data_IF_077469332538
#
_entry.id   IF_077469332538
#
_cell.length_a   1.000
_cell.length_b   1.000
_cell.length_c   1.000
_cell.angle_alpha   90.00
_cell.angle_beta   90.00
_cell.angle_gamma   90.00
#
_symmetry.space_group_name_H-M   'P 1'
#
loop_
_entity.id
_entity.type
_entity.pdbx_description
1 polymer ?
#
# COMPACT_ATOMS: atom_id res chain seq x y z
N UNK A 1 1.51 58.64 -12.75
CA UNK A 1 2.57 57.79 -13.51
C UNK A 1 3.36 56.95 -12.50
N UNK A 2 3.50 57.36 -11.38
CA UNK A 2 4.14 56.81 -10.17
C UNK A 2 3.53 55.42 -9.37
N UNK A 3 2.15 55.43 -9.76
CA UNK A 3 1.36 54.38 -8.98
C UNK A 3 1.17 52.94 -10.26
N UNK A 4 1.12 53.10 -11.62
CA UNK A 4 1.09 52.23 -12.48
C UNK A 4 2.82 51.81 -12.87
N UNK A 5 3.39 51.99 -12.47
CA UNK A 5 5.06 51.16 -12.83
C UNK A 5 5.40 50.71 -11.18
N UNK A 6 4.71 51.38 -10.07
CA UNK A 6 4.85 50.30 -8.30
C UNK A 6 4.08 48.70 -9.16
N UNK A 7 3.00 49.00 -9.71
CA UNK A 7 2.14 47.32 -9.55
C UNK A 7 3.18 46.84 -10.83
N UNK A 8 3.60 47.20 -11.88
CA UNK A 8 4.36 46.67 -13.14
C UNK A 8 5.27 46.28 -12.53
N UNK A 9 5.81 46.84 -11.36
CA UNK A 9 7.69 46.19 -10.82
C UNK A 9 7.20 44.78 -10.05
N UNK A 10 5.75 45.40 -8.84
CA UNK A 10 5.24 44.11 -8.44
C UNK A 10 4.85 42.87 -9.42
N UNK A 11 4.52 43.08 -10.32
CA UNK A 11 4.07 42.12 -11.14
C UNK A 11 5.41 41.46 -12.01
N UNK A 12 6.72 42.01 -12.33
CA UNK A 12 7.85 41.94 -12.65
C UNK A 12 8.37 40.69 -11.80
N UNK A 13 8.15 41.15 -10.61
CA UNK A 13 9.30 40.54 -9.42
C UNK A 13 8.67 39.41 -8.84
N UNK A 14 6.95 39.17 -9.20
CA UNK A 14 6.25 38.16 -8.91
C UNK A 14 6.35 36.88 -10.18
N UNK A 15 6.71 37.38 -11.16
CA UNK A 15 7.09 36.58 -12.60
C UNK A 15 8.79 35.90 -12.48
N UNK A 16 9.62 36.54 -12.19
CA UNK A 16 11.07 36.07 -11.87
C UNK A 16 11.03 35.15 -10.75
N UNK A 17 10.66 35.21 -9.06
CA UNK A 17 10.42 34.44 -8.34
C UNK A 17 9.24 33.40 -8.56
N UNK A 18 8.48 33.34 -9.53
CA UNK A 18 7.94 31.98 -10.09
C UNK A 18 8.67 31.38 -11.06
N UNK A 19 9.11 31.81 -11.73
CA UNK A 19 10.29 31.22 -13.05
C UNK A 19 11.58 30.71 -11.68
N UNK A 20 11.94 31.21 -10.71
CA UNK A 20 13.27 30.82 -10.10
C UNK A 20 12.87 29.46 -8.94
N UNK A 21 11.48 28.99 -9.00
CA UNK A 21 10.54 28.10 -8.59
C UNK A 21 10.47 26.93 -9.00
N UNK A 22 10.77 26.97 -10.38
CA UNK A 22 10.66 25.53 -11.26
C UNK A 22 12.10 25.31 -11.80
N UNK A 23 13.15 25.36 -10.85
CA UNK A 23 14.09 24.46 -11.10
C UNK A 23 13.64 23.13 -10.40
N UNK A 24 12.64 22.57 -11.24
CA UNK A 24 13.14 20.83 -11.51
C UNK A 24 14.44 20.94 -11.85
N UNK A 25 15.44 20.65 -10.93
CA UNK A 25 16.94 19.80 -10.80
C UNK A 25 16.56 18.64 -11.89
N UNK A 26 16.53 18.73 -13.40
CA UNK A 26 16.47 17.47 -14.06
C UNK A 26 17.61 16.94 -13.81
N UNK A 27 17.01 15.33 -12.83
CA UNK A 27 18.06 14.73 -12.32
C UNK A 27 18.43 14.00 -13.58
N UNK A 28 19.96 14.17 -13.88
CA UNK A 28 20.68 13.53 -14.78
C UNK A 28 20.36 12.44 -15.33
N UNK A 29 20.02 12.59 -16.58
CA UNK A 29 19.10 11.10 -17.18
C UNK A 29 20.00 9.95 -16.89
N UNK A 30 19.76 8.92 -15.65
CA UNK A 30 20.83 8.35 -15.57
C UNK A 30 20.54 7.73 -16.84
N UNK A 31 21.90 6.62 -17.50
CA UNK A 31 22.00 5.88 -18.30
C UNK A 31 21.12 4.53 -18.27
N UNK A 32 19.68 4.24 -19.06
CA UNK A 32 19.28 3.44 -19.15
C UNK A 32 19.63 2.15 -19.75
N UNK A 33 19.47 1.03 -19.56
CA UNK A 33 20.11 -0.21 -20.73
C UNK A 33 18.91 -1.13 -20.39
N UNK A 34 18.86 -1.58 -21.83
CA UNK A 34 17.96 -2.82 -21.84
C UNK A 34 17.79 -3.58 -22.77
N UNK A 35 16.70 -4.83 -22.95
CA UNK A 35 16.67 -5.48 -24.25
C UNK A 35 15.44 -5.17 -24.78
N UNK A 36 14.66 -5.75 -26.29
CA UNK A 36 13.43 -5.53 -26.36
C UNK A 36 12.73 -6.50 -25.51
N UNK A 37 11.58 -6.51 -25.12
CA UNK A 37 10.67 -8.08 -24.65
C UNK A 37 10.36 -8.70 -25.44
N UNK A 38 9.63 -8.66 -26.67
CA UNK A 38 9.36 -9.63 -27.30
C UNK A 38 10.34 -10.57 -28.08
N UNK A 39 10.46 -11.14 -28.79
CA UNK A 39 11.01 -12.68 -29.55
C UNK A 39 10.90 -12.01 -31.10
N UNK A 40 12.07 -11.33 -31.52
CA UNK A 40 12.05 -11.15 -33.30
C UNK A 40 12.41 -9.29 -33.06
N UNK A 41 12.46 -9.15 -34.60
CA UNK A 41 12.96 -7.77 -34.88
C UNK A 41 11.88 -6.21 -34.27
N UNK A 42 12.29 -5.26 -33.85
CA UNK A 42 11.57 -4.19 -33.47
C UNK A 42 11.63 -3.56 -34.71
N UNK A 43 10.93 -2.76 -35.36
CA UNK A 43 10.63 -1.30 -36.12
C UNK A 43 11.10 -0.39 -35.50
N UNK A 44 12.20 0.29 -36.20
CA UNK A 44 12.43 1.95 -35.71
C UNK A 44 11.93 2.94 -36.54
N UNK A 45 11.27 4.27 -35.78
CA UNK A 45 11.12 4.98 -36.69
C UNK A 45 11.99 6.50 -36.71
N UNK A 46 11.61 7.00 -37.55
CA UNK A 46 12.48 8.54 -37.39
C UNK A 46 11.69 9.24 -36.58
N UNK A 47 10.83 8.94 -36.42
CA UNK A 47 9.42 10.23 -36.24
C UNK A 47 8.64 9.73 -34.45
N UNK A 48 8.43 10.80 -33.93
CA UNK A 48 7.26 10.42 -32.76
C UNK A 48 6.33 9.93 -32.87
N UNK A 49 5.44 9.95 -34.28
CA UNK A 49 4.38 9.56 -34.78
C UNK A 49 4.49 8.03 -35.32
N UNK A 50 5.29 7.18 -34.78
CA UNK A 50 5.90 5.87 -35.51
C UNK A 50 5.43 5.41 -36.63
N UNK A 51 5.68 6.36 -38.02
CA UNK A 51 5.32 6.40 -38.84
C UNK A 51 6.21 6.22 -40.42
N UNK A 52 7.49 6.00 -40.08
CA UNK A 52 8.29 6.35 -41.16
C UNK A 52 9.19 5.03 -40.24
N UNK A 53 9.28 3.91 -40.63
CA UNK A 53 10.03 2.83 -40.33
C UNK A 53 11.82 3.15 -41.06
N UNK A 54 12.73 3.05 -40.79
CA UNK A 54 14.12 3.61 -41.30
C UNK A 54 14.61 2.30 -40.32
N UNK A 55 14.73 2.26 -39.41
CA UNK A 55 15.74 0.70 -38.77
C UNK A 55 15.47 -0.47 -38.26
N UNK A 56 15.92 -1.43 -38.20
CA UNK A 56 15.67 -2.32 -37.29
C UNK A 56 16.22 -2.81 -36.16
N UNK A 57 15.99 -3.00 -34.43
CA UNK A 57 16.84 -3.54 -33.59
C UNK A 57 16.39 -5.26 -33.81
N UNK A 58 17.42 -5.86 -33.69
CA UNK A 58 17.75 -7.05 -33.57
C UNK A 58 17.28 -7.88 -31.90
N UNK A 59 16.72 -8.58 -31.31
CA UNK A 59 16.76 -8.98 -30.45
C UNK A 59 17.76 -9.37 -29.46
N UNK A 60 19.33 -9.31 -30.18
CA UNK A 60 20.35 -9.33 -29.59
C UNK A 60 20.86 -8.48 -29.23
N UNK A 61 20.13 -6.99 -29.78
CA UNK A 61 20.68 -5.90 -29.45
C UNK A 61 20.29 -5.06 -27.82
N UNK A 62 21.16 -4.72 -27.07
CA UNK A 62 21.53 -3.86 -25.92
C UNK A 62 20.96 -2.49 -26.64
N UNK A 63 20.00 -2.22 -25.48
CA UNK A 63 19.57 -0.45 -26.41
C UNK A 63 20.19 0.34 -24.78
N UNK A 64 20.23 1.50 -25.31
CA UNK A 64 20.36 2.67 -24.40
C UNK A 64 19.01 3.40 -24.38
N UNK A 65 18.90 3.34 -23.41
CA UNK A 65 17.01 4.16 -23.32
C UNK A 65 17.51 5.88 -23.29
N UNK A 66 17.01 6.77 -23.93
CA UNK A 66 17.36 8.34 -23.80
C UNK A 66 16.40 9.05 -23.32
N UNK A 67 15.08 8.84 -24.03
CA UNK A 67 13.87 9.13 -23.10
C UNK A 67 12.24 7.93 -23.39
N UNK A 68 11.41 8.35 -22.74
CA UNK A 68 10.34 7.70 -22.09
C UNK A 68 8.97 7.96 -22.15
N UNK A 69 8.01 7.53 -23.52
CA UNK A 69 7.00 8.53 -22.87
C UNK A 69 5.95 7.39 -23.00
N UNK A 70 4.48 7.88 -23.17
CA UNK A 70 3.79 6.07 -22.28
C UNK A 70 3.26 5.78 -24.16
N UNK A 71 3.70 6.22 -25.33
CA UNK A 71 3.99 6.28 -26.61
C UNK A 71 4.62 5.78 -27.29
N UNK A 72 5.64 6.36 -27.03
CA UNK A 72 7.30 5.98 -27.91
C UNK A 72 8.52 6.07 -26.67
N UNK A 73 9.49 5.57 -26.81
CA UNK A 73 10.73 5.49 -26.51
C UNK A 73 11.95 5.99 -27.38
N UNK A 74 12.61 6.66 -26.71
CA UNK A 74 13.74 7.27 -27.71
C UNK A 74 15.18 6.63 -27.55
N UNK A 75 15.77 5.88 -28.03
CA UNK A 75 16.64 4.66 -27.62
C UNK A 75 17.77 4.82 -28.72
N UNK A 76 18.95 4.30 -28.22
CA UNK A 76 20.26 4.43 -28.83
C UNK A 76 20.50 2.92 -29.75
N UNK A 77 20.36 2.52 -30.55
CA UNK A 77 20.77 1.08 -30.93
C UNK A 77 22.39 0.74 -31.74
N UNK A 78 22.94 -0.57 -31.53
CA UNK A 78 23.95 -1.06 -32.18
C UNK A 78 23.60 -1.05 -34.30
N UNK A 79 24.02 -1.34 -34.80
CA UNK A 79 24.36 -1.11 -36.20
C UNK A 79 25.77 -2.07 -36.22
N UNK A 80 26.26 -2.24 -37.50
CA UNK A 80 27.27 -3.07 -38.17
C UNK A 80 28.25 -2.19 -38.03
N UNK A 81 29.52 -2.40 -37.51
CA UNK A 81 30.58 -2.04 -37.46
C UNK A 81 31.22 -1.09 -36.05
N UNK A 82 30.24 -2.14 -35.32
CA UNK A 82 30.85 -0.95 -33.81
C UNK A 82 29.68 0.34 -33.56
N UNK A 83 29.22 0.89 -34.92
CA UNK A 83 28.44 2.01 -34.89
C UNK A 83 26.86 2.24 -34.12
N UNK A 84 26.01 2.95 -34.29
CA UNK A 84 25.09 2.70 -33.37
C UNK A 84 23.85 4.30 -33.89
N UNK A 85 22.65 4.06 -34.18
CA UNK A 85 21.45 4.88 -34.40
C UNK A 85 20.91 4.69 -33.27
N UNK A 86 20.03 6.43 -33.53
CA UNK A 86 19.40 7.05 -32.51
C UNK A 86 17.88 7.09 -33.22
N UNK A 87 16.60 6.51 -32.54
CA UNK A 87 15.71 6.65 -33.23
C UNK A 87 14.16 6.13 -32.37
N UNK A 88 12.93 6.04 -32.51
CA UNK A 88 11.92 5.96 -31.47
C UNK A 88 11.28 4.48 -32.05
N UNK A 89 10.64 3.91 -31.05
CA UNK A 89 10.19 2.57 -31.02
C UNK A 89 9.06 2.88 -30.22
N UNK A 90 7.73 1.89 -30.05
CA UNK A 90 6.84 1.73 -28.80
C UNK A 90 7.60 1.49 -28.07
N UNK A 91 6.85 2.49 -26.85
CA UNK A 91 7.41 1.85 -25.86
C UNK A 91 7.47 0.67 -24.75
N UNK A 92 5.74 -0.03 -25.75
CA UNK A 92 5.54 -1.70 -25.22
C UNK A 92 6.87 -2.02 -25.48
N UNK A 93 7.35 -2.09 -26.39
CA UNK A 93 9.05 -3.17 -27.37
C UNK A 93 9.75 -3.05 -25.78
N UNK A 94 10.19 -2.34 -24.83
CA UNK A 94 11.25 -2.31 -23.65
C UNK A 94 10.17 -1.96 -22.44
N UNK A 95 9.42 -1.96 -22.44
CA UNK A 95 8.15 -1.09 -21.69
C UNK A 95 7.04 -1.44 -20.86
N UNK A 96 6.62 -2.55 -19.44
CA UNK A 96 5.80 -3.19 -19.50
C UNK A 96 4.27 -1.94 -18.66
N UNK A 97 5.20 -0.71 -18.26
CA UNK A 97 5.34 0.18 -17.69
C UNK A 97 5.68 1.29 -17.60
N UNK A 98 5.10 2.55 -17.83
CA UNK A 98 6.57 3.76 -17.53
C UNK A 98 6.44 4.58 -15.84
N UNK A 99 5.50 4.06 -15.11
CA UNK A 99 5.74 4.27 -13.80
C UNK A 99 5.36 2.58 -12.84
N UNK A 100 6.39 2.90 -11.44
CA UNK A 100 6.36 1.65 -10.61
C UNK A 100 6.64 2.56 -9.29
N UNK A 101 5.87 1.30 -8.10
CA UNK A 101 6.55 1.44 -6.87
C UNK A 101 8.05 1.11 -6.82
N UNK A 102 8.61 1.49 -5.97
CA UNK A 102 10.12 1.45 -5.62
C UNK A 102 9.80 0.45 -4.42
N UNK A 103 10.97 -0.30 -4.10
CA UNK A 103 11.23 -1.55 -3.59
C UNK A 103 12.68 -1.23 -3.13
N UNK A 104 13.22 -2.06 -1.90
CA UNK A 104 14.39 -2.38 -1.44
C UNK A 104 14.72 -3.79 -1.65
N UNK A 105 15.80 -4.06 -2.22
CA UNK A 105 15.52 -5.78 -2.68
C UNK A 105 16.41 -6.28 -1.16
N UNK A 106 16.12 -7.12 -1.00
CA UNK A 106 16.45 -7.90 0.31
C UNK A 106 17.50 -9.04 0.18
N UNK A 107 18.28 -9.67 -1.14
CA UNK A 107 18.68 -10.53 -1.93
C UNK A 107 19.23 -9.91 -3.25
N UNK A 108 20.65 -10.92 -3.28
CA UNK A 108 21.27 -10.99 -4.25
C UNK A 108 19.99 -11.44 -5.85
N UNK A 109 19.65 -11.18 -6.73
CA UNK A 109 18.55 -11.72 -7.93
C UNK A 109 18.60 -11.96 -9.08
N UNK A 110 19.37 -12.57 -9.71
CA UNK A 110 19.58 -12.92 -11.12
C UNK A 110 18.34 -12.06 -11.66
N UNK A 111 18.79 -11.38 -12.78
CA UNK A 111 17.95 -10.95 -14.22
C UNK A 111 18.04 -11.33 -15.19
N UNK A 112 17.36 -11.12 -15.98
CA UNK A 112 16.86 -11.86 -17.21
C UNK A 112 16.72 -10.76 -18.48
N UNK A 113 17.15 -10.92 -19.72
CA UNK A 113 16.89 -9.97 -20.64
C UNK A 113 15.07 -9.86 -21.38
N UNK A 114 14.58 -10.93 -21.02
CA UNK A 114 13.30 -11.25 -21.33
C UNK A 114 12.79 -12.75 -20.31
N UNK A 115 11.59 -12.72 -19.89
CA UNK A 115 10.76 -14.18 -19.80
C UNK A 115 11.31 -15.38 -20.11
N UNK A 116 11.91 -16.20 -19.49
CA UNK A 116 12.89 -17.59 -20.10
C UNK A 116 14.31 -17.05 -20.49
N UNK A 117 14.48 -15.92 -20.81
CA UNK A 117 16.08 -15.49 -21.59
C UNK A 117 17.03 -15.62 -20.81
N UNK A 118 18.44 -15.00 -21.55
CA UNK A 118 19.10 -15.44 -21.00
C UNK A 118 19.61 -14.20 -19.58
N UNK A 119 20.53 -14.43 -18.63
CA UNK A 119 20.50 -14.06 -17.44
C UNK A 119 21.09 -12.20 -18.11
N UNK A 120 20.72 -11.08 -17.40
CA UNK A 120 21.21 -10.19 -17.69
C UNK A 120 21.89 -9.27 -16.46
N UNK A 121 22.72 -9.74 -15.74
CA UNK A 121 23.24 -9.61 -13.81
C UNK A 121 22.28 -9.57 -13.08
N UNK A 122 22.27 -9.08 -12.34
CA UNK A 122 21.90 -9.11 -10.71
C UNK A 122 21.38 -8.02 -10.30
N UNK A 123 20.48 -8.14 -9.57
CA UNK A 123 20.28 -6.64 -8.47
C UNK A 123 21.12 -7.49 -7.02
N UNK A 124 21.58 -6.36 -6.44
CA UNK A 124 22.47 -6.61 -5.29
C UNK A 124 20.98 -6.55 -4.17
N UNK A 125 21.82 -7.13 -2.71
CA UNK A 125 21.35 -6.58 -2.17
C UNK A 125 21.24 -5.12 -1.09
N UNK A 126 20.05 -4.91 -0.95
CA UNK A 126 20.37 -3.01 -0.50
C UNK A 126 19.57 -2.47 -2.09
N UNK A 127 19.75 -2.72 -3.03
CA UNK A 127 19.04 -1.70 -4.29
C UNK A 127 18.16 -1.22 -3.98
N UNK A 128 17.45 -0.12 -4.83
CA UNK A 128 16.37 0.77 -4.74
C UNK A 128 15.34 0.36 -6.00
N UNK A 129 14.94 -1.01 -6.11
CA UNK A 129 14.17 -1.75 -7.76
C UNK A 129 13.10 -0.80 -7.94
N UNK A 130 12.42 -0.49 -8.73
CA UNK A 130 11.25 0.56 -9.15
C UNK A 130 10.51 -1.02 -9.99
N UNK A 131 8.80 -1.49 -9.79
CA UNK A 131 8.28 -2.29 -10.35
C UNK A 131 7.63 -1.61 -11.47
N UNK A 132 8.12 -2.51 -12.92
CA UNK A 132 7.24 -1.64 -13.77
C UNK A 132 6.14 -3.10 -14.25
N UNK A 133 5.72 -3.77 -14.42
CA UNK A 133 4.76 -4.75 -14.63
C UNK A 133 4.87 -6.16 -14.84
N UNK A 134 4.08 -6.85 -15.17
CA UNK A 134 4.26 -8.35 -15.01
C UNK A 134 4.20 -8.68 -16.57
N UNK A 135 4.59 -9.93 -16.85
CA UNK A 135 4.89 -10.65 -18.06
C UNK A 135 4.74 -12.08 -17.82
N UNK A 136 4.08 -12.75 -18.04
CA UNK A 136 3.88 -14.42 -17.08
C UNK A 136 4.60 -14.23 -16.16
N UNK A 137 5.66 -15.43 -16.02
CA UNK A 137 5.94 -15.64 -15.00
C UNK A 137 7.12 -14.76 -14.77
N UNK A 138 7.02 -13.66 -14.63
CA UNK A 138 8.26 -12.52 -14.96
C UNK A 138 7.91 -11.17 -14.15
N UNK A 139 8.42 -10.40 -13.60
CA UNK A 139 8.05 -9.28 -13.02
C UNK A 139 9.24 -8.35 -13.66
N UNK A 140 8.98 -7.46 -14.85
CA UNK A 140 9.72 -6.15 -15.03
C UNK A 140 10.02 -5.57 -13.97
N UNK A 141 11.47 -5.14 -13.85
CA UNK A 141 12.10 -4.32 -12.87
C UNK A 141 12.58 -3.25 -13.66
N UNK A 142 13.05 -2.02 -12.81
CA UNK A 142 14.31 -1.29 -13.06
C UNK A 142 15.04 -1.17 -11.89
N UNK A 143 15.99 -1.51 -12.06
CA UNK A 143 17.43 -1.64 -10.60
C UNK A 143 18.59 -0.86 -11.18
N UNK A 144 19.19 -0.76 -10.28
CA UNK A 144 20.42 0.21 -10.01
C UNK A 144 21.65 -0.73 -10.83
N UNK A 145 22.65 -0.05 -11.43
CA UNK A 145 24.34 -0.26 -12.21
C UNK A 145 24.90 0.20 -11.39
N UNK A 146 26.41 0.34 -11.78
CA UNK A 146 27.19 1.18 -12.08
C UNK A 146 26.96 1.85 -13.36
N UNK A 147 26.83 3.20 -13.26
CA UNK A 147 26.52 3.88 -14.26
C UNK A 147 25.27 4.38 -14.76
N UNK A 148 24.33 3.88 -14.17
CA UNK A 148 22.90 3.94 -14.23
C UNK A 148 21.70 2.81 -13.98
N UNK A 149 20.85 2.56 -14.92
CA UNK A 149 19.97 1.59 -14.22
C UNK A 149 20.10 0.32 -15.90
N UNK A 150 19.42 -0.86 -15.35
CA UNK A 150 18.70 -1.32 -16.48
C UNK A 150 17.41 -1.59 -16.20
N UNK A 151 16.82 -1.93 -17.41
CA UNK A 151 14.94 -2.77 -17.30
C UNK A 151 15.42 -4.14 -17.68
N UNK A 152 14.95 -5.19 -16.79
CA UNK A 152 15.26 -6.49 -16.77
C UNK A 152 13.91 -7.19 -16.42
N UNK A 153 13.97 -8.49 -15.99
CA UNK A 153 13.37 -9.16 -15.87
C UNK A 153 13.62 -10.26 -14.57
N UNK A 154 12.35 -10.08 -13.39
CA UNK A 154 13.22 -11.35 -12.36
C UNK A 154 12.02 -12.31 -12.42
N UNK A 155 12.33 -13.52 -12.38
CA UNK A 155 10.98 -14.23 -11.78
C UNK A 155 9.98 -13.72 -10.91
N UNK A 156 8.41 -13.92 -11.09
CA UNK A 156 7.90 -12.74 -10.49
C UNK A 156 7.78 -13.72 -8.88
N UNK A 157 8.40 -14.55 -8.76
CA UNK A 157 8.10 -15.47 -7.25
C UNK A 157 9.62 -15.01 -6.28
N UNK A 158 10.86 -14.62 -7.22
CA UNK A 158 11.67 -13.80 -6.41
C UNK A 158 11.10 -12.48 -6.72
N UNK A 159 10.99 -11.72 -7.17
CA UNK A 159 10.34 -10.44 -7.32
C UNK A 159 9.51 -10.13 -5.56
N UNK A 160 8.71 -11.21 -5.71
CA UNK A 160 7.60 -11.01 -4.81
C UNK A 160 8.35 -11.33 -3.54
N UNK A 161 8.94 -12.44 -3.48
CA UNK A 161 10.18 -13.07 -2.32
C UNK A 161 10.86 -12.01 -1.54
N UNK A 162 11.69 -11.25 -2.66
CA UNK A 162 13.19 -10.83 -2.41
C UNK A 162 12.97 -9.05 -2.76
N UNK A 163 12.06 -8.49 -3.05
CA UNK A 163 12.12 -7.15 -3.61
C UNK A 163 10.56 -6.48 -2.95
N UNK A 164 9.16 -7.15 -3.51
CA UNK A 164 8.09 -6.59 -3.05
C UNK A 164 7.91 -7.00 -1.62
N UNK A 165 8.54 -8.09 -1.41
CA UNK A 165 7.98 -8.72 -0.20
C UNK A 165 6.57 -9.54 -0.05
N UNK A 166 6.20 -10.87 0.01
CA UNK A 166 5.76 -11.77 -0.77
C UNK A 166 3.93 -11.75 -0.93
N UNK A 167 3.34 -11.19 -1.55
CA UNK A 167 2.15 -11.77 -2.21
C UNK A 167 2.69 -12.98 -3.22
N UNK A 168 2.74 -14.30 -2.52
CA UNK A 168 2.51 -15.42 -2.83
C UNK A 168 3.55 -16.07 -3.87
N UNK A 169 4.36 -17.29 -3.76
CA UNK A 169 4.80 -18.74 -4.30
C UNK A 169 5.22 -19.53 -3.67
N UNK A 170 4.85 -20.52 -3.32
CA UNK A 170 5.61 -21.90 -2.27
C UNK A 170 6.95 -22.10 -2.77
N UNK A 171 7.77 -22.57 -1.92
CA UNK A 171 8.10 -23.75 -1.89
C UNK A 171 8.27 -24.78 -0.76
N UNK A 172 7.98 -26.06 -0.66
CA UNK A 172 8.16 -26.76 0.65
C UNK A 172 7.53 -26.88 1.50
N UNK A 173 6.04 -26.99 1.94
CA UNK A 173 4.94 -26.77 3.22
C UNK A 173 6.00 -26.68 4.44
N UNK A 174 6.18 -25.07 4.93
CA UNK A 174 6.35 -24.82 5.35
C UNK A 174 5.19 -25.02 6.65
N UNK A 175 5.34 -25.95 7.36
CA UNK A 175 3.87 -25.86 8.37
C UNK A 175 3.13 -24.64 8.48
N UNK A 176 1.97 -24.73 8.05
CA UNK A 176 1.01 -23.25 8.33
C UNK A 176 1.32 -23.29 9.39
N UNK A 177 1.53 -22.11 9.82
CA UNK A 177 0.82 -21.64 11.11
C UNK A 177 -0.63 -20.83 10.47
N UNK A 178 -1.10 -21.26 10.75
CA UNK A 178 -2.53 -21.24 10.62
C UNK A 178 -2.81 -20.43 11.21
N UNK A 179 -3.29 -19.06 10.37
CA UNK A 179 -4.16 -18.11 10.62
C UNK A 179 -5.34 -18.46 11.19
N UNK A 180 -5.67 -18.83 12.75
CA UNK A 180 -6.95 -19.21 12.70
C UNK A 180 -7.48 -18.04 13.41
N UNK A 181 -8.71 -17.79 13.17
CA UNK A 181 -9.82 -16.99 13.90
C UNK A 181 -10.80 -17.60 14.51
N UNK A 182 -11.26 -16.44 15.43
CA UNK A 182 -12.37 -16.60 16.58
C UNK A 182 -13.59 -16.85 15.85
N UNK A 183 -14.66 -17.93 16.12
CA UNK A 183 -15.69 -17.69 15.39
C UNK A 183 -16.09 -16.02 15.65
N UNK A 184 -17.28 -16.02 15.09
CA UNK A 184 -18.33 -14.83 14.53
C UNK A 184 -19.38 -14.70 15.10
N UNK A 185 -19.88 -14.59 16.29
CA UNK A 185 -21.15 -15.05 16.28
C UNK A 185 -21.59 -13.76 16.87
N UNK A 186 -21.67 -12.60 15.72
CA UNK A 186 -22.34 -11.36 15.99
C UNK A 186 -23.69 -11.05 15.40
N UNK A 187 -23.86 -10.22 14.59
CA UNK A 187 -25.08 -9.52 14.22
C UNK A 187 -25.16 -10.56 12.50
N UNK A 188 -25.88 -11.04 11.77
CA UNK A 188 -25.93 -11.41 10.23
C UNK A 188 -26.16 -10.55 9.83
N UNK A 189 -25.45 -9.95 8.39
CA UNK A 189 -25.53 -8.79 7.81
C UNK A 189 -25.84 -9.44 6.23
N UNK A 190 -25.39 -10.47 6.02
CA UNK A 190 -25.35 -10.68 4.42
C UNK A 190 -27.14 -10.74 3.49
N UNK A 191 -28.10 -11.25 4.67
CA UNK A 191 -28.75 -11.38 3.94
C UNK A 191 -30.22 -10.13 3.98
N UNK A 192 -29.08 -9.05 4.33
CA UNK A 192 -29.68 -7.40 4.53
C UNK A 192 -29.97 -6.34 3.01
N UNK A 193 -29.80 -7.07 1.68
CA UNK A 193 -29.85 -6.58 0.54
C UNK A 193 -28.79 -5.70 0.19
N UNK A 194 -27.28 -5.92 0.83
CA UNK A 194 -26.43 -5.24 0.71
C UNK A 194 -25.83 -5.32 -0.61
N UNK A 195 -24.87 -4.73 -0.99
CA UNK A 195 -24.10 -4.28 -2.20
C UNK A 195 -23.36 -5.12 -1.86
N UNK A 196 -22.58 -5.99 -3.01
CA UNK A 196 -21.37 -6.70 -2.90
C UNK A 196 -19.89 -5.96 -2.35
N UNK A 197 -19.63 -5.16 -2.48
CA UNK A 197 -18.61 -4.05 -2.43
C UNK A 197 -19.07 -4.37 -0.05
N UNK A 198 -20.20 -3.93 0.06
CA UNK A 198 -20.41 -3.65 1.48
C UNK A 198 -20.24 -4.33 2.28
N UNK A 199 -20.99 -5.69 1.59
CA UNK A 199 -20.60 -7.10 2.55
C UNK A 199 -19.27 -7.47 2.53
N UNK A 200 -18.57 -7.25 1.23
CA UNK A 200 -16.53 -7.72 1.53
C UNK A 200 -15.79 -6.57 2.41
N UNK A 201 -16.38 -5.52 2.60
CA UNK A 201 -15.84 -4.48 3.65
C UNK A 201 -16.12 -4.95 5.02
N UNK A 202 -17.29 -5.73 5.08
CA UNK A 202 -17.63 -5.74 6.53
C UNK A 202 -17.49 -7.55 6.80
N UNK A 203 -17.14 -8.06 5.95
CA UNK A 203 -16.17 -9.74 5.85
C UNK A 203 -14.85 -9.52 6.39
N UNK A 204 -14.02 -8.36 5.39
CA UNK A 204 -13.17 -7.76 5.89
C UNK A 204 -12.98 -7.55 7.15
N UNK A 205 -13.32 -6.52 7.84
CA UNK A 205 -13.41 -6.01 9.69
C UNK A 205 -14.31 -7.43 10.64
N UNK A 206 -14.63 -8.57 9.90
CA UNK A 206 -14.92 -9.61 10.96
C UNK A 206 -13.22 -9.98 10.87
N UNK A 207 -12.66 -10.51 9.92
CA UNK A 207 -11.44 -11.24 9.75
C UNK A 207 -10.25 -10.13 10.78
N UNK A 208 -10.59 -9.13 10.67
CA UNK A 208 -9.83 -7.98 11.72
C UNK A 208 -9.96 -7.89 12.92
N UNK A 209 -11.54 -8.49 13.20
CA UNK A 209 -11.62 -8.65 14.87
C UNK A 209 -11.60 -9.90 15.33
N UNK A 210 -11.71 -10.57 14.48
CA UNK A 210 -11.21 -11.94 15.01
C UNK A 210 -10.75 -12.97 14.75
N UNK A 211 -9.17 -12.35 14.01
CA UNK A 211 -7.98 -13.01 14.04
C UNK A 211 -7.26 -13.49 15.56
N UNK A 212 -6.79 -14.74 15.30
CA UNK A 212 -6.01 -15.75 16.68
C UNK A 212 -4.75 -15.23 16.36
N UNK A 213 -3.57 -14.82 17.25
CA UNK A 213 -2.25 -14.68 17.08
C UNK A 213 -1.95 -14.89 18.59
N UNK A 214 -0.67 -15.79 18.39
CA UNK A 214 -0.02 -15.72 19.48
C UNK A 214 0.91 -14.58 19.88
N UNK A 215 1.22 -14.08 20.39
CA UNK A 215 2.03 -13.61 21.11
C UNK A 215 3.91 -13.61 21.27
N UNK A 216 4.52 -13.13 20.33
CA UNK A 216 5.67 -13.74 19.90
C UNK A 216 6.65 -13.11 20.97
N UNK A 217 6.45 -12.25 21.77
CA UNK A 217 7.40 -11.03 22.84
C UNK A 217 6.45 -10.66 23.47
N UNK A 218 6.99 -10.16 24.92
CA UNK A 218 6.12 -9.36 25.21
C UNK A 218 6.10 -7.40 24.59
N UNK A 219 5.35 -7.11 24.48
CA UNK A 219 5.11 -6.03 24.48
C UNK A 219 4.15 -4.70 25.00
N UNK A 220 4.10 -3.18 24.92
CA UNK A 220 2.90 -2.99 25.66
C UNK A 220 1.83 -2.52 25.02
N UNK A 221 0.24 -2.38 25.56
CA UNK A 221 -0.59 -1.80 24.98
C UNK A 221 -0.77 -0.31 24.77
N UNK A 222 -1.67 0.09 24.51
CA UNK A 222 -1.56 1.40 24.82
C UNK A 222 -1.98 1.89 25.83
N UNK A 223 -1.32 3.28 26.27
CA UNK A 223 -0.69 3.85 27.49
C UNK A 223 -1.77 5.31 27.37
N UNK A 224 -2.18 5.74 28.53
CA UNK A 224 -2.62 7.76 28.11
C UNK A 224 -1.25 8.48 28.33
N UNK A 225 -1.71 9.54 28.21
CA UNK A 225 -0.93 10.39 28.79
C UNK A 225 0.35 10.96 29.79
N UNK A 226 -0.64 9.88 30.96
CA UNK A 226 -0.21 9.79 32.09
C UNK A 226 0.61 8.61 32.82
N UNK A 227 0.95 7.50 31.03
CA UNK A 227 1.36 6.29 31.38
C UNK A 227 0.98 4.99 32.22
N UNK A 228 -0.16 5.48 32.09
CA UNK A 228 -1.66 4.32 32.55
C UNK A 228 -1.86 3.59 31.46
N UNK A 229 -1.22 2.17 31.11
CA UNK A 229 -1.40 1.34 30.52
C UNK A 229 -2.75 0.51 30.40
N UNK A 230 -3.68 0.32 29.42
CA UNK A 230 -4.74 -0.73 29.57
C UNK A 230 -4.67 -2.25 29.46
N UNK A 231 -5.22 -2.69 29.92
CA UNK A 231 -5.41 -3.79 30.26
C UNK A 231 -5.65 -4.68 29.39
N UNK A 232 -4.75 -5.67 28.55
CA UNK A 232 -5.37 -7.18 27.87
C UNK A 232 -6.09 -8.21 28.18
N UNK A 233 -6.84 -8.66 27.90
CA UNK A 233 -7.52 -10.03 27.84
C UNK A 233 -6.60 -11.27 26.71
N UNK A 234 -6.37 -12.25 27.44
CA UNK A 234 -6.05 -13.14 26.88
C UNK A 234 -7.40 -14.29 26.14
N UNK A 235 -6.86 -15.25 25.39
CA UNK A 235 -8.19 -16.36 25.08
C UNK A 235 -8.15 -17.39 26.14
N UNK A 236 -7.06 -17.18 27.29
CA UNK A 236 -7.20 -17.86 28.54
C UNK A 236 -7.73 -17.13 29.79
N UNK A 237 -8.35 -16.12 29.57
CA UNK A 237 -8.80 -15.02 30.48
C UNK A 237 -7.76 -14.46 31.46
N UNK A 238 -6.56 -14.58 31.31
CA UNK A 238 -5.49 -13.90 31.60
C UNK A 238 -5.53 -12.45 31.13
N UNK A 239 -5.39 -11.82 32.66
CA UNK A 239 -5.40 -10.05 31.86
C UNK A 239 -3.87 -9.82 32.07
N UNK A 240 -3.54 -8.32 31.41
CA UNK A 240 -2.00 -7.83 31.66
C UNK A 240 -2.37 -6.50 30.95
N UNK A 241 -1.62 -5.52 31.17
CA UNK A 241 -1.24 -3.89 31.13
C UNK A 241 -0.37 -4.48 30.20
N UNK A 242 -0.16 -5.65 29.22
CA UNK A 242 1.11 -5.74 28.18
C UNK A 242 0.60 -6.97 27.12
N UNK A 243 1.05 -6.96 26.36
CA UNK A 243 0.74 -8.16 25.67
C UNK A 243 1.58 -9.62 25.43
N UNK A 244 1.40 -10.68 26.63
CA UNK A 244 2.62 -11.40 26.91
C UNK A 244 2.79 -12.57 26.14
N UNK A 245 4.00 -12.82 25.48
CA UNK A 245 4.63 -13.71 24.99
C UNK A 245 4.35 -14.93 25.77
N UNK A 246 3.68 -15.75 24.18
CA UNK A 246 3.01 -16.90 24.28
C UNK A 246 1.38 -17.35 24.50
N UNK A 247 0.82 -16.09 25.35
CA UNK A 247 -0.47 -15.81 24.95
C UNK A 247 -1.16 -15.67 24.02
N UNK A 248 -2.44 -16.31 23.76
CA UNK A 248 -3.06 -16.21 22.30
C UNK A 248 -4.01 -14.81 22.57
N UNK A 249 -4.46 -13.89 21.55
CA UNK A 249 -4.99 -12.91 21.50
C UNK A 249 -6.25 -13.03 20.02
N UNK A 250 -7.44 -12.33 20.59
CA UNK A 250 -8.15 -12.10 19.24
C UNK A 250 -8.08 -10.53 19.12
N UNK A 251 -8.00 -10.79 17.58
CA UNK A 251 -8.40 -9.36 16.70
C UNK A 251 -7.12 -8.54 16.66
N UNK A 252 -7.07 -7.67 15.67
CA UNK A 252 -5.64 -7.27 15.28
C UNK A 252 -5.39 -6.51 16.30
N UNK A 253 -3.96 -6.31 17.38
CA UNK A 253 -3.57 -5.58 18.48
C UNK A 253 -3.30 -4.22 17.78
N UNK A 254 -3.54 -2.84 18.45
CA UNK A 254 -3.13 -1.64 18.16
C UNK A 254 -1.46 -2.03 17.16
N UNK A 255 -0.97 -2.84 17.72
CA UNK A 255 0.76 -2.02 16.89
C UNK A 255 1.12 -3.25 15.78
N UNK A 256 1.31 -2.63 15.12
CA UNK A 256 2.24 -2.83 13.97
C UNK A 256 2.88 -2.25 12.83
N UNK A 257 4.09 -2.35 12.54
CA UNK A 257 4.46 -1.36 11.32
C UNK A 257 4.61 -1.45 10.05
N UNK A 258 3.96 -0.04 9.73
CA UNK A 258 3.60 -0.40 7.69
C UNK A 258 2.16 -0.57 7.90
N UNK A 259 1.45 -0.27 8.86
CA UNK A 259 -0.23 -0.98 8.82
C UNK A 259 -0.98 -1.89 7.70
N UNK A 260 0.48 -2.78 7.86
CA UNK A 260 -0.50 -3.44 6.27
C UNK A 260 -1.23 -4.97 7.46
N UNK A 261 -2.63 -4.87 6.90
CA UNK A 261 -3.04 -6.03 7.56
C UNK A 261 -3.90 -7.32 6.56
N UNK A 262 -3.46 -7.52 5.41
CA UNK A 262 -3.94 -8.38 5.09
C UNK A 262 -3.30 -9.73 5.71
N UNK A 263 -4.13 -11.20 5.47
CA UNK A 263 -4.12 -12.27 5.85
C UNK A 263 -2.43 -13.08 5.50
N UNK A 264 -1.81 -12.44 4.86
CA UNK A 264 -0.07 -13.02 4.71
C UNK A 264 0.56 -11.79 5.12
N UNK A 265 0.56 -10.81 5.15
CA UNK A 265 1.30 -9.76 5.73
C UNK A 265 1.92 -9.99 7.48
N UNK A 266 0.36 -9.96 8.00
CA UNK A 266 0.28 -10.15 9.42
C UNK A 266 0.87 -11.76 9.85
N UNK A 267 0.74 -12.60 8.99
CA UNK A 267 1.60 -13.99 9.35
C UNK A 267 2.74 -14.03 8.42
N UNK A 268 2.95 -13.27 7.85
CA UNK A 268 4.53 -13.43 7.54
C UNK A 268 5.00 -12.49 8.87
N UNK A 269 5.19 -11.34 9.31
CA UNK A 269 5.31 -10.49 10.86
C UNK A 269 5.13 -11.36 11.69
N UNK A 270 4.15 -12.19 11.95
CA UNK A 270 4.27 -13.33 12.71
C UNK A 270 4.92 -14.51 12.56
N UNK A 271 5.50 -14.79 11.39
CA UNK A 271 6.69 -15.89 11.04
C UNK A 271 8.16 -15.43 10.54
N UNK A 272 8.19 -13.96 10.74
CA UNK A 272 9.70 -13.49 10.60
C UNK A 272 10.61 -12.91 11.59
N UNK A 273 9.21 -13.14 13.11
CA UNK A 273 10.02 -12.75 13.93
C UNK A 273 9.26 -11.42 14.49
N UNK A 274 8.41 -11.19 15.37
CA UNK A 274 8.48 -9.70 15.63
C UNK A 274 8.66 -9.31 17.26
N UNK A 275 9.85 -8.02 17.20
CA UNK A 275 10.82 -7.59 18.40
C UNK A 275 10.06 -6.73 19.24
N UNK A 276 9.75 -6.90 20.36
CA UNK A 276 9.18 -5.58 21.35
C UNK A 276 9.39 -4.49 20.71
N UNK A 277 10.77 -4.04 20.13
CA UNK A 277 11.21 -2.50 19.63
C UNK A 277 10.05 -2.46 18.12
N UNK A 278 9.90 -3.32 17.27
CA UNK A 278 9.05 -3.25 15.80
C UNK A 278 7.30 -3.45 16.91
N UNK A 279 7.04 -3.36 17.73
CA UNK A 279 5.63 -3.10 18.41
C UNK A 279 5.17 -2.37 19.43
N UNK A 280 6.49 -1.30 19.36
CA UNK A 280 6.56 -0.20 20.34
C UNK A 280 6.63 1.02 19.45
N UNK A 281 5.88 2.25 19.72
CA UNK A 281 6.07 3.37 19.39
C UNK A 281 6.02 4.31 20.11
N UNK A 282 6.72 5.52 20.12
CA UNK A 282 6.75 6.61 20.84
C UNK A 282 5.77 7.71 20.27
N UNK A 283 4.67 7.92 21.26
CA UNK A 283 3.74 9.04 20.88
C UNK A 283 3.91 10.68 21.26
N UNK A 284 4.70 11.24 20.00
CA UNK A 284 4.74 13.01 20.11
C UNK A 284 5.78 12.76 21.20
N UNK A 285 5.53 14.33 22.14
CA UNK A 285 6.68 14.02 22.96
C UNK A 285 6.22 13.93 24.75
N UNK A 286 5.41 12.87 24.63
CA UNK A 286 5.14 12.30 26.00
C UNK A 286 6.50 11.48 26.34
N UNK A 287 6.87 11.66 27.38
CA UNK A 287 8.05 11.39 28.46
C UNK A 287 7.99 10.05 28.39
N UNK A 288 6.94 8.92 28.56
CA UNK A 288 6.99 7.77 28.70
C UNK A 288 7.18 7.04 27.42
N UNK A 289 8.36 6.77 27.14
CA UNK A 289 8.74 5.76 26.11
C UNK A 289 7.35 4.10 26.17
N UNK A 290 7.15 3.85 25.11
CA UNK A 290 6.51 3.13 24.41
C UNK A 290 5.00 2.44 24.86
N UNK A 291 4.31 3.02 23.63
CA UNK A 291 2.69 2.32 23.37
C UNK A 291 3.10 1.75 22.67
N UNK A 292 2.26 0.50 22.65
CA UNK A 292 1.74 -0.15 21.29
C UNK A 292 1.79 0.98 19.84
N UNK A 293 2.55 0.61 18.79
CA UNK A 293 2.06 1.13 17.74
C UNK A 293 0.35 1.42 17.23
N UNK A 294 -0.17 1.78 16.54
CA UNK A 294 -1.91 1.57 16.49
C UNK A 294 -2.24 1.78 14.74
N UNK A 295 -3.56 0.91 15.01
CA UNK A 295 -4.25 0.99 13.94
C UNK A 295 -5.48 2.16 14.76
N UNK A 296 -4.91 2.50 13.83
CA UNK A 296 -6.08 4.50 14.18
C UNK A 296 -7.49 3.83 13.77
N UNK A 297 -8.54 3.89 14.55
CA UNK A 297 -9.80 3.37 14.21
C UNK A 297 -10.10 3.93 12.88
N UNK A 298 -9.64 5.32 12.03
CA UNK A 298 -10.02 5.66 10.73
C UNK A 298 -8.88 5.14 9.85
N UNK A 299 -7.96 3.90 10.47
CA UNK A 299 -7.43 3.21 9.09
C UNK A 299 -8.16 1.89 9.27
N UNK A 300 -8.94 1.70 10.38
CA UNK A 300 -9.48 0.39 10.43
C UNK A 300 -10.47 0.31 9.25
N UNK A 301 -10.99 1.22 9.31
CA UNK A 301 -12.37 1.72 7.89
C UNK A 301 -11.55 1.90 6.81
N UNK A 302 -10.62 2.56 6.83
CA UNK A 302 -9.94 2.49 5.61
C UNK A 302 -9.78 1.11 4.85
N UNK A 303 -8.67 0.31 5.88
CA UNK A 303 -8.25 -0.56 5.15
C UNK A 303 -9.48 -1.95 4.52
N UNK A 304 -10.79 -1.74 5.84
CA UNK A 304 -12.11 -2.60 5.75
C UNK A 304 -12.59 -1.84 4.68
N UNK A 305 -13.02 -0.79 3.95
CA UNK A 305 -13.61 0.08 3.13
C UNK A 305 -12.48 -0.53 1.63
N UNK A 306 -11.48 0.30 1.61
CA UNK A 306 -10.21 0.13 0.47
C UNK A 306 -9.92 -1.16 0.08
N UNK A 307 -9.81 -2.14 0.59
CA UNK A 307 -9.87 -3.84 0.29
C UNK A 307 -11.06 -4.00 -0.31
N UNK A 308 -12.26 -3.92 0.01
CA UNK A 308 -13.36 -3.96 -1.08
C UNK A 308 -13.97 -3.68 -2.47
N UNK A 309 -13.40 -2.17 -2.40
CA UNK A 309 -13.39 -1.44 -3.29
C UNK A 309 -12.56 -0.44 -4.02
N UNK A 310 -11.31 -1.35 -3.61
CA UNK A 310 -10.14 -0.58 -4.16
C UNK A 310 -9.03 0.68 -3.60
N UNK A 311 -8.32 0.70 -3.36
CA UNK A 311 -7.75 2.09 -2.57
C UNK A 311 -6.81 2.89 -3.43
N UNK A 312 -7.50 2.57 -5.00
CA UNK A 312 -7.24 3.81 -5.64
C UNK A 312 -9.38 4.72 -5.58
N UNK A 313 -10.26 3.96 -5.02
CA UNK A 313 -11.22 5.17 -4.88
C UNK A 313 -11.73 5.32 -3.42
N UNK A 314 -11.03 5.40 -2.53
CA UNK A 314 -10.76 5.87 -1.48
C UNK A 314 -9.08 6.23 -0.95
N UNK A 315 -8.79 7.44 -0.26
CA UNK A 315 -7.56 7.47 0.47
C UNK A 315 -7.88 7.75 1.85
N UNK A 316 -6.59 7.15 2.56
CA UNK A 316 -6.34 7.11 3.58
C UNK A 316 -6.50 8.78 4.51
N UNK A 317 -7.67 9.20 5.41
CA UNK A 317 -8.06 10.07 6.09
C UNK A 317 -8.60 9.87 7.67
N UNK A 318 -8.05 10.92 8.38
CA UNK A 318 -7.98 11.22 10.03
C UNK A 318 -9.42 11.19 10.31
N UNK A 319 -9.66 10.93 11.43
CA UNK A 319 -11.25 10.70 11.83
C UNK A 319 -11.66 12.27 11.67
N UNK A 320 -10.84 13.06 11.96
CA UNK A 320 -11.25 14.44 11.77
C UNK A 320 -11.75 14.85 10.05
N UNK A 321 -10.50 14.72 9.02
CA UNK A 321 -10.99 14.40 8.45
C UNK A 321 -11.57 13.86 7.02
N UNK A 322 -12.33 13.10 7.71
CA UNK A 322 -13.23 11.61 7.31
C UNK A 322 -14.78 12.87 7.09
N UNK A 323 -14.69 14.04 8.34
CA UNK A 323 -16.13 14.48 8.57
C UNK A 323 -16.78 15.35 7.67
N UNK A 324 -15.57 15.82 6.72
CA UNK A 324 -15.29 16.74 5.28
C UNK A 324 -15.38 16.46 4.40
N UNK A 325 -15.29 15.10 4.38
CA UNK A 325 -14.52 14.09 3.28
C UNK A 325 -16.01 13.93 2.17
N UNK A 326 -15.27 13.98 0.88
CA UNK A 326 -15.76 13.52 -0.70
C UNK A 326 -16.52 12.04 -0.29
N UNK A 327 -15.44 11.29 0.56
CA UNK A 327 -15.87 9.81 0.52
C UNK A 327 -17.11 9.42 1.37
N UNK A 328 -17.63 10.01 2.62
CA UNK A 328 -18.28 10.08 3.57
C UNK A 328 -19.78 10.72 3.15
N UNK A 329 -20.98 10.22 2.93
CA UNK A 329 -21.92 11.18 2.85
C UNK A 329 -22.82 10.65 4.33
N UNK A 330 -23.10 12.17 4.83
CA UNK A 330 -23.96 11.76 6.27
C UNK A 330 -25.52 11.64 5.96
N UNK A 331 -26.13 10.37 6.42
CA UNK A 331 -27.48 9.55 6.76
C UNK A 331 -27.82 10.29 8.25
N UNK A 332 -29.17 9.78 7.92
CA UNK A 332 -29.97 9.61 8.96
C UNK A 332 -29.90 8.40 9.85
N UNK A 333 -29.56 8.42 11.16
CA UNK A 333 -29.84 7.13 12.42
C UNK A 333 -30.06 5.98 11.44
N UNK A 334 -31.63 6.17 11.13
CA UNK A 334 -32.74 5.28 11.03
C UNK A 334 -32.34 4.71 9.52
N UNK A 335 -31.85 5.72 8.46
CA UNK A 335 -31.00 4.79 7.67
C UNK A 335 -30.09 3.88 7.48
N UNK A 336 -28.90 3.85 8.16
CA UNK A 336 -28.19 3.05 8.69
C UNK A 336 -28.48 1.93 8.20
N UNK A 337 -27.37 1.11 7.11
CA UNK A 337 -27.12 -0.25 6.92
C UNK A 337 -25.80 -0.67 7.53
N UNK A 338 -25.76 -2.20 7.76
CA UNK A 338 -24.55 -2.44 8.17
C UNK A 338 -23.33 -1.88 6.98
N UNK A 339 -22.00 -1.77 7.80
CA UNK A 339 -21.09 -1.07 6.51
C UNK A 339 -20.99 0.35 6.59
N UNK A 340 -22.17 1.09 6.78
CA UNK A 340 -22.04 2.30 7.24
C UNK A 340 -21.07 2.71 8.22
N UNK A 341 -20.94 3.98 8.71
CA UNK A 341 -19.52 4.39 9.96
C UNK A 341 -20.53 5.31 10.79
N UNK A 342 -19.89 5.14 12.11
CA UNK A 342 -20.20 5.78 13.04
C UNK A 342 -18.91 6.89 13.06
N UNK A 343 -19.19 8.09 13.33
CA UNK A 343 -17.97 9.03 12.99
C UNK A 343 -18.35 10.17 13.99
N UNK A 344 -17.40 10.51 15.01
CA UNK A 344 -16.78 11.72 15.45
C UNK A 344 -15.33 12.20 15.07
N UNK A 345 -15.33 13.60 15.84
CA UNK A 345 -14.11 14.39 15.43
C UNK A 345 -12.49 13.58 16.44
N UNK A 346 -13.11 12.50 16.79
CA UNK A 346 -12.18 11.39 17.66
C UNK A 346 -12.36 10.09 17.15
N UNK A 347 -13.37 9.73 16.61
CA UNK A 347 -13.49 8.29 16.59
C UNK A 347 -14.24 8.48 15.51
N UNK A 348 -14.10 6.88 14.81
CA UNK A 348 -14.85 6.12 14.01
C UNK A 348 -14.96 4.62 14.28
N UNK A 349 -16.40 4.18 14.08
CA UNK A 349 -16.82 2.48 14.41
C UNK A 349 -17.43 2.33 12.73
N UNK A 350 -16.99 0.98 12.42
CA UNK A 350 -18.16 0.05 11.36
C UNK A 350 -19.39 0.06 12.28
N UNK A 351 -20.65 0.20 11.55
CA UNK A 351 -22.02 -0.48 12.07
C UNK A 351 -22.05 -1.48 11.75
N UNK A 352 -22.90 -2.74 12.32
CA UNK A 352 -22.85 -3.68 11.60
C UNK A 352 -24.35 -4.31 11.62
N UNK A 353 -25.21 -3.61 12.35
CA UNK A 353 -26.73 -4.07 12.89
C UNK A 353 -26.89 -3.32 14.38
N UNK A 354 -28.11 -4.13 14.71
CA UNK A 354 -28.80 -3.89 15.79
C UNK A 354 -28.41 -5.50 16.46
N UNK A 355 -27.78 -5.40 18.15
CA UNK A 355 -27.72 -6.86 18.83
C UNK A 355 -28.38 -6.13 19.80
N UNK A 356 -29.39 -7.03 20.25
CA UNK A 356 -30.37 -6.68 21.66
C UNK A 356 -31.01 -5.63 21.91
N UNK A 357 -31.05 -4.98 21.25
CA UNK A 357 -31.44 -3.08 21.28
C UNK A 357 -30.35 -2.49 20.99
N UNK A 358 -29.07 -3.03 20.69
CA UNK A 358 -27.59 -2.20 21.26
C UNK A 358 -27.47 -1.93 19.84
N UNK A 359 -26.37 -0.77 19.31
CA UNK A 359 -25.60 -0.64 17.87
C UNK A 359 -24.70 -1.91 17.92
N UNK A 360 -24.66 -2.77 17.34
CA UNK A 360 -23.47 -4.09 17.11
C UNK A 360 -22.17 -2.84 16.12
N UNK A 361 -21.54 -2.80 16.69
CA UNK A 361 -19.90 -2.15 15.65
C UNK A 361 -18.72 -2.90 15.46
N UNK A 362 -18.00 -3.00 14.92
CA UNK A 362 -16.61 -3.29 14.65
C UNK A 362 -16.03 -2.23 14.49
N UNK A 363 -14.50 -1.70 15.56
CA UNK A 363 -13.73 -0.67 15.81
C UNK A 363 -12.60 -1.16 16.15
N UNK A 364 -11.60 -0.21 16.23
CA UNK A 364 -10.31 -0.11 16.60
C UNK A 364 -10.15 0.62 17.96
N UNK A 365 -10.28 -0.43 19.06
CA UNK A 365 -10.58 0.44 20.71
C UNK A 365 -9.37 0.69 21.17
N UNK A 366 -8.69 2.00 21.47
CA UNK A 366 -7.36 1.97 22.69
C UNK A 366 -7.61 1.19 23.84
N UNK A 367 -8.83 1.62 24.53
CA UNK A 367 -8.90 0.77 25.74
C UNK A 367 -8.15 -0.93 25.46
N UNK A 368 -8.62 -1.82 24.47
CA UNK A 368 -8.47 -3.41 24.80
C UNK A 368 -7.56 -3.33 23.78
N UNK A 369 -6.58 -2.11 23.07
CA UNK A 369 -5.38 -2.08 22.42
C UNK A 369 -5.50 -2.75 20.86
N UNK A 370 -6.70 -3.30 20.57
CA UNK A 370 -7.23 -4.16 19.56
C UNK A 370 -8.58 -4.02 18.51
N UNK A 371 -8.77 -4.70 17.68
CA UNK A 371 -9.54 -4.51 16.87
C UNK A 371 -10.98 -5.45 17.87
N UNK A 372 -11.95 -5.03 17.58
CA UNK A 372 -13.19 -5.57 18.69
C UNK A 372 -14.82 -5.46 17.76
N UNK A 373 -15.27 -6.37 18.33
CA UNK A 373 -16.62 -6.15 17.81
C UNK A 373 -17.54 -5.55 19.05
N UNK A 374 -18.03 -4.85 19.46
CA UNK A 374 -19.42 -4.70 20.52
C UNK A 374 -20.20 -3.96 20.30
N UNK A 375 -21.21 -3.76 21.30
CA UNK A 375 -22.26 -3.67 21.62
C UNK A 375 -22.55 -2.18 22.28
N UNK A 376 -23.02 -1.04 21.33
CA UNK A 376 -23.16 0.14 22.62
C UNK A 376 -24.73 0.73 22.72
N UNK A 377 -25.31 1.25 23.56
CA UNK A 377 -26.67 1.63 24.04
C UNK A 377 -26.66 3.29 23.35
N UNK A 378 -28.03 3.06 22.62
CA UNK A 378 -28.34 4.69 21.91
C UNK A 378 -27.33 5.49 22.36
N UNK A 379 -27.52 6.02 23.91
CA UNK A 379 -27.13 7.49 24.88
C UNK A 379 -25.65 7.18 24.36
N UNK A 380 -24.62 5.97 23.91
CA UNK A 380 -23.54 5.96 23.52
C UNK A 380 -23.29 6.66 22.25
N UNK A 381 -23.85 5.80 21.53
CA UNK A 381 -23.81 6.57 19.90
C UNK A 381 -24.18 7.76 19.99
N UNK A 382 -24.78 8.34 20.69
CA UNK A 382 -26.05 9.70 20.41
C UNK A 382 -24.79 10.32 19.84
N UNK A 383 -23.61 10.76 20.61
CA UNK A 383 -22.28 11.90 19.82
C UNK A 383 -21.96 11.79 18.31
N UNK A 384 -22.23 10.58 17.72
CA UNK A 384 -21.59 10.37 16.70
C UNK A 384 -22.95 10.12 15.46
N UNK A 385 -22.33 11.22 14.37
CA UNK A 385 -22.87 11.12 13.15
C UNK A 385 -23.27 10.13 12.77
N UNK A 386 -24.09 9.69 11.41
CA UNK A 386 -24.21 8.32 11.36
C UNK A 386 -23.60 8.76 9.50
N UNK A 387 -23.11 7.90 8.28
CA UNK A 387 -22.42 7.99 7.17
C UNK A 387 -22.29 6.96 6.38
N UNK A 388 -22.47 6.87 5.13
CA UNK A 388 -22.36 6.52 4.18
C UNK A 388 -21.48 6.66 3.46
N UNK A 389 -20.32 5.45 2.79
CA UNK A 389 -19.42 5.83 2.15
C UNK A 389 -20.17 5.51 0.84
N UNK A 390 -19.46 6.74 -0.35
CA UNK A 390 -20.24 7.21 -1.71
C UNK A 390 -19.71 6.28 -2.52
N UNK A 391 -18.72 5.64 -2.65
CA UNK A 391 -18.75 4.01 -3.51
C UNK A 391 -19.69 3.16 -3.40
N UNK A 392 -20.47 3.01 -2.14
CA UNK A 392 -21.46 1.82 -2.26
C UNK A 392 -22.80 2.29 -2.83
N UNK A 393 -22.93 1.08 -3.95
CA UNK A 393 -23.60 1.40 -5.02
C UNK A 393 -25.29 1.01 -4.43
N UNK A 394 -25.77 0.63 -3.09
CA UNK A 394 -26.89 0.53 -2.57
C UNK A 394 -27.88 1.34 -1.70
#
# INVERSE_FOLDING_TARGET
MMVKMKRLLLTLLAITVFSSLCDFTSQAAGNRRCYTISRGNTPVYSDVGLSRKYGTIYDSDELQVIDVTGRYSKVTYPIANGRTKTGYIHTSAILRGTTGKSYTAERKITTYRRPGGVSYGYVSVGDRVIILGNSGDYTQIKYPVSGGYKYAFVTTANANNYIIGNASASPSSPSTASVSYAPYNGVKYTDKGLSYARVQALNKAVRMVTVQWKAPCDFPTWASSRGAYNRVMAADGSTAAKFVKGKVYTGIPYSMTNHSFDDIAWANLLNRGITTSSMTARFGNYPVSGTAKGMDCSYFIYEAIGSAVGFNQISYQTTYAMLNSAYYHKIERSNMKPGDILLSSEHVMMYVGMDNGKYAVFEADANESRCVYKTYSENAVRKYGCYKYTGFCD
#
